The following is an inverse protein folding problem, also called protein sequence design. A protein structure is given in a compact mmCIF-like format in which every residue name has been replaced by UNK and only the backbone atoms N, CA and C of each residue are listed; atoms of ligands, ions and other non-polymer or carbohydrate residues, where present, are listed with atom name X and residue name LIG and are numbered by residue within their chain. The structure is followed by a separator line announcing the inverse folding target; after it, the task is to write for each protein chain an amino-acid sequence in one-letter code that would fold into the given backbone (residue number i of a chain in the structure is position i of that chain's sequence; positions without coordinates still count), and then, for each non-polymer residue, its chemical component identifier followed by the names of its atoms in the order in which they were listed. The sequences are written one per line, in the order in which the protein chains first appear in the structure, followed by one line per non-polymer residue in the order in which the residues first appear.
data_IF_894010577460
#
_entry.id   IF_894010577460
#
_cell.length_a   1.000
_cell.length_b   1.000
_cell.length_c   1.000
_cell.angle_alpha   90.00
_cell.angle_beta   90.00
_cell.angle_gamma   90.00
#
_symmetry.space_group_name_H-M   'P 1'
#
loop_
_entity.id
_entity.type
_entity.pdbx_description
1 polymer ?
#
# COMPACT_ATOMS: atom_id res chain seq x y z
N UNK A 1 23.67 -6.79 -30.13
CA UNK A 1 21.93 -5.52 -29.81
C UNK A 1 22.55 -5.24 -28.69
N UNK A 2 22.56 -3.80 -28.57
CA UNK A 2 22.94 -3.13 -27.40
C UNK A 2 21.55 -2.97 -26.47
N UNK A 3 21.33 -3.42 -25.61
CA UNK A 3 19.38 -3.18 -25.06
C UNK A 3 19.87 -1.67 -24.56
N UNK A 4 18.43 -1.07 -24.99
CA UNK A 4 18.29 0.86 -25.16
C UNK A 4 18.03 0.56 -23.42
N UNK A 5 17.28 -0.12 -22.60
CA UNK A 5 17.25 0.23 -21.39
C UNK A 5 18.45 0.08 -20.38
N UNK A 6 17.80 0.96 -19.86
CA UNK A 6 19.47 1.05 -18.48
C UNK A 6 18.98 -0.05 -17.98
N UNK A 7 20.34 -0.79 -17.38
CA UNK A 7 20.26 -1.70 -16.20
C UNK A 7 20.45 -0.91 -14.81
N UNK A 8 19.71 -1.08 -14.26
CA UNK A 8 19.48 -0.92 -12.85
C UNK A 8 20.42 -0.64 -11.91
N UNK A 9 21.27 0.10 -11.34
CA UNK A 9 22.34 -0.03 -10.52
C UNK A 9 21.23 -0.23 -9.30
N UNK A 10 22.59 -0.44 -8.04
CA UNK A 10 22.25 -1.25 -6.70
C UNK A 10 21.80 -0.03 -5.42
N UNK A 11 21.76 1.46 -6.37
CA UNK A 11 21.49 2.36 -5.11
C UNK A 11 20.29 2.80 -5.78
N UNK A 12 18.73 2.67 -4.65
CA UNK A 12 17.50 2.73 -4.98
C UNK A 12 17.02 3.85 -4.73
N UNK A 13 16.18 5.00 -4.88
CA UNK A 13 15.70 5.89 -4.50
C UNK A 13 14.10 5.63 -4.34
N UNK A 14 13.52 5.61 -3.07
CA UNK A 14 12.24 5.36 -3.08
C UNK A 14 12.06 6.14 -1.84
N UNK A 15 10.49 6.88 -2.11
CA UNK A 15 9.95 7.64 -0.71
C UNK A 15 9.48 6.88 -0.16
N UNK A 16 9.97 6.99 1.21
CA UNK A 16 8.77 6.65 2.25
C UNK A 16 7.34 6.77 2.11
N UNK A 17 6.79 5.71 2.66
CA UNK A 17 5.51 6.39 2.80
C UNK A 17 4.71 7.31 4.00
N UNK A 18 3.86 8.21 3.45
CA UNK A 18 3.54 9.39 4.22
C UNK A 18 2.08 9.27 4.42
N UNK A 19 1.68 9.75 5.79
CA UNK A 19 0.11 9.60 5.93
C UNK A 19 -0.82 10.12 5.10
N UNK A 20 -0.46 11.22 3.62
CA UNK A 20 -1.66 11.07 2.53
C UNK A 20 -1.43 10.36 1.63
N UNK A 21 -0.24 9.37 1.34
CA UNK A 21 -0.38 8.80 0.48
C UNK A 21 -1.28 7.88 0.53
N UNK A 22 -1.91 7.09 -0.78
CA UNK A 22 -2.93 6.04 -0.76
C UNK A 22 -2.71 4.77 0.25
N UNK A 23 -1.00 4.75 -0.31
CA UNK A 23 -0.87 2.99 0.24
C UNK A 23 -0.67 2.67 1.76
N UNK A 24 -0.99 4.25 2.39
CA UNK A 24 -0.96 4.43 3.84
C UNK A 24 -1.65 4.13 4.97
N UNK A 25 -1.06 3.07 5.60
CA UNK A 25 -1.30 2.38 6.94
C UNK A 25 -0.73 2.72 8.53
N UNK A 26 -1.74 2.86 9.38
CA UNK A 26 -1.35 2.53 10.26
C UNK A 26 -0.52 2.04 11.21
N UNK A 27 0.58 2.14 10.59
CA UNK A 27 2.03 1.54 10.95
C UNK A 27 3.55 1.85 11.06
N UNK A 28 4.31 2.04 11.86
CA UNK A 28 5.69 3.18 12.51
C UNK A 28 6.37 2.94 11.03
N UNK A 29 6.39 1.71 10.23
CA UNK A 29 7.46 1.34 9.74
C UNK A 29 7.41 0.84 8.00
N UNK A 30 5.77 0.91 7.71
CA UNK A 30 5.46 0.71 6.51
C UNK A 30 6.61 0.60 5.24
N UNK A 31 6.57 -0.34 4.98
CA UNK A 31 7.77 -0.07 3.66
C UNK A 31 7.06 0.13 2.23
N UNK A 32 7.43 0.85 1.36
CA UNK A 32 6.35 1.66 0.41
C UNK A 32 6.40 0.55 -1.23
N UNK A 33 4.54 -0.08 -1.49
CA UNK A 33 4.75 -0.67 -2.47
C UNK A 33 5.63 -0.95 -3.90
N UNK A 34 6.27 0.77 -4.07
CA UNK A 34 7.37 0.59 -5.04
C UNK A 34 8.53 -0.36 -4.99
N UNK A 35 9.26 -0.24 -3.47
CA UNK A 35 10.21 -0.86 -3.27
C UNK A 35 10.19 -2.23 -3.61
N UNK A 36 8.56 -2.68 -3.11
CA UNK A 36 8.07 -4.64 -2.87
C UNK A 36 8.32 -4.95 -4.61
N UNK A 37 7.35 -3.81 -5.37
CA UNK A 37 6.64 -4.12 -6.50
C UNK A 37 8.25 -4.82 -7.52
N UNK A 38 9.07 -4.05 -7.76
CA UNK A 38 10.83 -3.80 -8.00
C UNK A 38 11.24 -5.45 -7.36
N UNK A 39 11.30 -5.66 -6.04
CA UNK A 39 12.22 -6.71 -5.40
C UNK A 39 11.58 -7.99 -5.98
N UNK A 40 10.08 -7.80 -5.93
CA UNK A 40 9.15 -9.02 -6.48
C UNK A 40 8.89 -9.34 -7.93
N UNK A 41 9.30 -8.56 -8.79
CA UNK A 41 9.49 -8.84 -10.06
C UNK A 41 10.96 -9.43 -10.25
N UNK A 42 12.07 -8.65 -9.67
CA UNK A 42 13.73 -9.25 -9.68
C UNK A 42 13.74 -10.40 -9.20
N UNK A 43 13.02 -10.95 -8.66
CA UNK A 43 13.04 -12.44 -7.92
C UNK A 43 12.39 -13.36 -8.17
N UNK A 44 11.30 -13.14 -8.76
CA UNK A 44 9.89 -14.04 -8.77
C UNK A 44 9.48 -14.13 -10.37
N UNK A 45 8.81 -15.25 -10.88
CA UNK A 45 7.99 -15.55 -11.69
C UNK A 45 6.00 -15.18 -11.50
N UNK A 46 5.36 -14.80 -12.04
CA UNK A 46 4.27 -15.24 -11.81
C UNK A 46 3.95 -16.92 -11.73
N UNK A 47 2.50 -17.02 -10.49
CA UNK A 47 2.66 -18.27 -9.92
C UNK A 47 3.23 -18.69 -9.02
N UNK A 48 4.79 -18.01 -8.85
CA UNK A 48 5.80 -18.26 -7.57
C UNK A 48 5.34 -17.97 -6.06
N UNK A 49 6.12 -18.65 -5.36
CA UNK A 49 5.36 -18.04 -3.82
C UNK A 49 6.50 -17.60 -3.15
N UNK A 50 5.67 -16.32 -2.76
CA UNK A 50 6.56 -15.24 -1.84
C UNK A 50 6.40 -15.13 -0.01
N UNK A 51 7.24 -15.61 0.46
CA UNK A 51 7.42 -15.74 2.36
C UNK A 51 7.59 -14.39 2.52
N UNK A 52 6.87 -13.56 3.51
CA UNK A 52 7.26 -12.56 4.30
C UNK A 52 6.94 -12.55 5.73
N UNK A 53 8.12 -13.45 6.54
CA UNK A 53 7.84 -14.03 7.86
C UNK A 53 7.75 -13.00 8.90
N UNK A 54 7.85 -11.23 8.45
CA UNK A 54 7.34 -10.45 9.26
C UNK A 54 6.73 -8.92 8.56
N UNK A 55 5.35 -9.88 8.16
CA UNK A 55 4.66 -8.89 7.04
C UNK A 55 4.03 -8.00 7.53
N UNK A 56 3.87 -7.34 8.66
CA UNK A 56 3.42 -6.18 8.93
C UNK A 56 2.10 -5.77 8.54
N UNK A 57 2.13 -4.79 8.09
CA UNK A 57 0.58 -4.25 7.17
C UNK A 57 0.17 -4.75 5.91
N UNK A 58 1.17 -6.06 5.48
CA UNK A 58 1.18 -6.86 4.07
C UNK A 58 1.23 -6.50 3.02
N UNK A 59 2.05 -5.18 3.08
CA UNK A 59 2.52 -4.80 1.79
C UNK A 59 3.02 -5.74 0.83
N UNK A 60 3.87 -6.55 1.10
CA UNK A 60 4.42 -7.57 0.45
C UNK A 60 3.67 -8.62 -0.40
N UNK A 61 2.68 -8.96 0.58
CA UNK A 61 1.44 -9.74 -0.03
C UNK A 61 0.31 -9.06 -0.71
N UNK A 62 0.66 -8.17 -0.26
CA UNK A 62 -0.64 -6.64 -1.17
C UNK A 62 -0.06 -6.79 -2.89
N UNK A 63 1.54 -6.69 -2.97
CA UNK A 63 2.05 -6.33 -4.18
C UNK A 63 2.18 -7.51 -5.41
N UNK A 64 2.58 -9.10 -3.81
CA UNK A 64 2.60 -10.63 -4.63
C UNK A 64 1.40 -10.56 -5.32
N UNK A 65 0.55 -10.28 -4.84
CA UNK A 65 -1.39 -10.97 -5.21
C UNK A 65 -1.47 -10.20 -6.18
N UNK A 66 -1.33 -8.38 -6.59
CA UNK A 66 -1.20 -7.59 -7.76
C UNK A 66 -0.16 -8.38 -9.07
N UNK A 67 0.74 -8.73 -8.43
CA UNK A 67 2.13 -9.19 -9.69
C UNK A 67 1.57 -10.76 -10.00
N UNK A 68 0.20 -11.50 -9.68
CA UNK A 68 0.10 -12.83 -9.87
C UNK A 68 0.99 -13.67 -9.45
N UNK A 69 1.79 -13.57 -8.28
CA UNK A 69 2.44 -14.50 -7.00
C UNK A 69 1.59 -15.01 -6.32
N UNK A 70 1.90 -15.88 -5.64
CA UNK A 70 1.27 -16.90 -4.73
C UNK A 70 2.26 -15.72 -3.17
N UNK A 71 1.23 -16.02 -1.62
CA UNK A 71 2.01 -15.59 -0.99
C UNK A 71 1.80 -15.79 0.60
N UNK A 72 2.75 -15.92 1.51
CA UNK A 72 2.63 -16.40 2.86
C UNK A 72 3.22 -14.67 3.38
N UNK A 73 1.93 -14.42 4.84
CA UNK A 73 2.88 -13.67 5.18
C UNK A 73 2.79 -13.74 6.53
N UNK A 74 3.63 -13.89 7.88
CA UNK A 74 3.28 -13.60 8.98
C UNK A 74 3.59 -12.84 9.79
N UNK A 75 2.61 -12.36 10.61
CA UNK A 75 2.81 -11.47 11.62
C UNK A 75 2.04 -12.05 12.77
N UNK A 76 2.84 -11.44 14.13
CA UNK A 76 2.60 -11.54 15.46
C UNK A 76 1.40 -10.55 16.03
N UNK A 77 1.25 -9.34 15.40
CA UNK A 77 0.12 -7.98 16.31
C UNK A 77 -0.76 -8.09 15.41
N UNK A 78 -1.90 -8.42 16.42
CA UNK A 78 -3.49 -8.42 16.09
C UNK A 78 -3.74 -7.51 15.09
N UNK A 79 -3.52 -6.08 15.34
CA UNK A 79 -3.83 -4.91 14.94
C UNK A 79 -3.03 -4.88 13.17
N UNK A 80 -2.06 -5.48 12.78
CA UNK A 80 -1.59 -5.47 11.98
C UNK A 80 -2.22 -6.49 11.01
N UNK A 81 -2.66 -7.60 11.82
CA UNK A 81 -3.19 -8.94 10.56
C UNK A 81 -4.56 -8.27 10.34
N UNK A 82 -5.29 -7.65 11.01
CA UNK A 82 -6.56 -6.79 10.67
C UNK A 82 -6.40 -6.30 9.81
N UNK A 83 -5.36 -5.29 9.38
CA UNK A 83 -5.51 -4.39 8.25
C UNK A 83 -4.26 -5.28 6.71
N UNK A 84 -3.67 -6.03 7.15
CA UNK A 84 -3.27 -6.97 6.43
C UNK A 84 -4.80 -8.10 5.91
N UNK A 85 -5.40 -8.49 6.15
CA UNK A 85 -7.05 -9.17 5.66
C UNK A 85 -7.89 -8.03 5.02
N UNK A 86 -7.74 -6.94 5.39
CA UNK A 86 -8.07 -5.99 4.50
C UNK A 86 -7.83 -5.66 3.23
N UNK A 87 -6.67 -5.30 3.72
CA UNK A 87 -5.70 -4.97 2.21
C UNK A 87 -5.81 -6.36 1.24
N UNK A 88 -5.40 -7.48 1.59
CA UNK A 88 -5.63 -8.51 0.77
C UNK A 88 -6.95 -9.46 0.41
N UNK A 89 -8.11 -8.35 1.02
CA UNK A 89 -9.44 -8.67 0.79
C UNK A 89 -9.93 -9.83 1.06
N UNK A 90 -9.07 -10.05 1.92
CA UNK A 90 -9.72 -11.85 2.73
C UNK A 90 -10.88 -12.23 3.15
N UNK A 91 -11.42 -11.04 3.76
CA UNK A 91 -13.11 -10.75 5.09
C UNK A 91 -13.33 -9.34 5.63
N UNK A 92 -14.32 -9.12 5.28
CA UNK A 92 -14.82 -7.95 6.18
C UNK A 92 -14.56 -7.45 6.89
N UNK A 93 -14.57 -8.56 8.01
CA UNK A 93 -14.52 -8.58 9.46
C UNK A 93 -13.54 -9.31 9.99
N UNK A 94 -13.39 -9.01 11.58
CA UNK A 94 -12.35 -9.86 12.19
C UNK A 94 -12.61 -9.15 13.49
N UNK A 95 -12.96 -10.50 14.53
CA UNK A 95 -12.88 -10.48 15.94
C UNK A 95 -14.11 -9.20 16.06
N UNK A 96 -15.17 -9.60 15.13
CA UNK A 96 -16.27 -8.75 15.20
C UNK A 96 -16.36 -7.18 15.07
N UNK A 97 -15.15 -6.94 14.48
CA UNK A 97 -14.79 -5.80 13.73
C UNK A 97 -14.78 -5.65 12.03
N UNK A 98 -15.84 -4.44 11.84
CA UNK A 98 -14.85 -4.27 10.51
C UNK A 98 -14.27 -3.08 9.96
N UNK A 99 -13.44 -4.48 9.01
CA UNK A 99 -12.11 -4.41 8.81
C UNK A 99 -12.21 -2.74 7.72
N UNK A 100 -11.88 -1.29 7.89
CA UNK A 100 -11.83 0.17 7.26
C UNK A 100 -10.79 0.38 7.04
N UNK A 101 -9.91 1.22 6.14
CA UNK A 101 -8.68 2.11 5.73
C UNK A 101 -9.04 3.42 7.24
N UNK A 102 -7.78 3.45 7.13
CA UNK A 102 -7.46 4.29 8.14
C UNK A 102 -8.58 5.84 7.38
N UNK A 103 -9.20 6.68 8.41
CA UNK A 103 -9.73 7.59 8.08
C UNK A 103 -8.50 9.04 7.51
N UNK A 104 -7.97 9.48 6.76
CA UNK A 104 -7.53 10.65 6.58
C UNK A 104 -7.78 12.26 6.70
N UNK A 105 -7.75 12.74 7.50
CA UNK A 105 -7.93 14.16 7.82
C UNK A 105 -7.18 15.40 7.29
N UNK A 106 -7.41 16.15 6.92
CA UNK A 106 -6.38 17.28 6.79
C UNK A 106 -7.10 18.71 7.13
N UNK A 107 -6.97 19.61 7.99
CA UNK A 107 -7.53 21.09 7.44
C UNK A 107 -6.48 21.69 6.81
N UNK A 108 -6.67 22.44 5.78
CA UNK A 108 -5.97 23.08 5.06
C UNK A 108 -6.04 25.03 5.93
N UNK A 109 -5.29 25.22 6.67
CA UNK A 109 -5.08 26.54 6.83
C UNK A 109 -4.82 27.46 5.68
N UNK A 110 -6.08 27.94 5.17
CA UNK A 110 -5.41 29.31 4.18
C UNK A 110 -5.50 30.30 5.00
N UNK A 111 -4.20 31.30 4.40
CA UNK A 111 -3.71 32.42 5.19
C UNK A 111 -4.85 33.05 4.99
N UNK A 112 -5.53 33.75 6.02
CA UNK A 112 -6.47 35.00 5.72
C UNK A 112 -7.80 34.74 5.22
N UNK A 113 -8.61 34.30 6.54
CA UNK A 113 -10.27 34.32 5.60
C UNK A 113 -10.80 32.90 6.14
N UNK A 114 -11.36 33.05 7.29
CA UNK A 114 -11.97 31.55 7.92
C UNK A 114 -13.59 31.28 7.17
N UNK A 115 -13.78 30.31 6.53
CA UNK A 115 -14.89 29.53 6.17
C UNK A 115 -14.52 27.99 6.01
N UNK A 116 -14.62 27.22 7.03
CA UNK A 116 -14.56 26.00 7.04
C UNK A 116 -15.30 24.97 6.44
N UNK A 117 -15.09 24.33 5.27
CA UNK A 117 -15.58 23.62 4.60
C UNK A 117 -14.64 21.87 4.89
N UNK A 118 -14.98 21.53 5.31
CA UNK A 118 -15.03 19.73 5.43
C UNK A 118 -15.14 19.28 4.32
N UNK A 119 -13.80 19.14 3.82
CA UNK A 119 -13.61 18.06 2.30
C UNK A 119 -13.27 16.61 2.74
N UNK A 120 -14.39 15.95 2.88
CA UNK A 120 -14.22 14.37 2.81
C UNK A 120 -13.59 14.27 1.54
N UNK A 121 -12.53 13.66 0.60
CA UNK A 121 -11.96 12.91 -0.05
C UNK A 121 -12.50 11.46 -0.42
N UNK A 122 -13.82 12.05 -0.75
CA UNK A 122 -14.21 11.10 -1.52
C UNK A 122 -14.98 11.63 -2.92
N UNK A 123 -14.28 11.08 -4.19
CA UNK A 123 -14.76 11.37 -5.74
C UNK A 123 -13.78 11.18 -6.46
N UNK A 124 -14.05 9.97 -7.34
CA UNK A 124 -13.29 9.70 -8.19
C UNK A 124 -12.89 10.70 -9.43
N UNK A 125 -11.85 10.52 -10.15
CA UNK A 125 -11.58 11.94 -10.74
C UNK A 125 -11.59 11.18 -11.97
N UNK A 126 -12.18 11.57 -13.12
CA UNK A 126 -11.96 11.23 -14.46
C UNK A 126 -12.97 9.78 -14.88
N UNK A 127 -14.57 10.81 -14.69
CA UNK A 127 -15.29 10.54 -16.38
C UNK A 127 -15.01 11.69 -17.41
N UNK A 128 -14.06 11.65 -18.24
CA UNK A 128 -14.63 12.48 -19.36
C UNK A 128 -14.82 11.88 -20.42
N UNK A 129 -16.48 12.47 -20.65
CA UNK A 129 -17.38 11.90 -21.69
C UNK A 129 -17.54 13.12 -22.58
N UNK A 130 -16.88 13.45 -23.92
CA UNK A 130 -17.71 13.82 -24.61
C UNK A 130 -16.64 15.41 -25.07
#
# INVERSE_FOLDING_TARGET
LYNASKVPGNVWYFPRVRYRMDEYEEHPSQKPEALLDRIIRASSNPGDLVLDPFAGTFTTGAVAKRLDRRFIGIEREREYIKIGVRRLQLRQELDGEHLASPKKSYTRKHGKGSHNEQTSATGDLFEVTK
#
